data_IF_531991835727
#
_entry.id   IF_531991835727
#
_cell.length_a   1.000
_cell.length_b   1.000
_cell.length_c   1.000
_cell.angle_alpha   90.00
_cell.angle_beta   90.00
_cell.angle_gamma   90.00
#
_symmetry.space_group_name_H-M   'P 1'
#
loop_
_entity.id
_entity.type
_entity.pdbx_description
1 polymer ?
#
# COMPACT_ATOMS: atom_id res chain seq x y z
N UNK A 1 32.51 -25.51 23.02
CA UNK A 1 31.10 -25.71 23.40
C UNK A 1 30.75 -26.81 23.85
N UNK A 2 30.89 -27.00 25.41
CA UNK A 2 31.60 -28.53 26.00
C UNK A 2 30.30 -29.19 25.98
N UNK A 3 30.13 -30.19 25.69
CA UNK A 3 28.28 -30.94 26.17
C UNK A 3 28.86 -31.01 27.70
N UNK A 4 27.87 -30.95 28.43
CA UNK A 4 27.54 -30.89 29.93
C UNK A 4 26.78 -32.00 29.36
N UNK A 5 27.71 -33.35 29.83
CA UNK A 5 27.07 -35.18 30.03
C UNK A 5 25.38 -34.85 30.49
N UNK A 6 24.38 -34.94 30.57
CA UNK A 6 23.16 -35.42 30.73
C UNK A 6 23.11 -36.10 32.29
N UNK A 7 22.55 -35.41 33.54
CA UNK A 7 22.40 -36.40 34.32
C UNK A 7 20.80 -36.72 34.47
N UNK A 8 22.29 -37.92 35.01
CA UNK A 8 20.68 -38.67 34.51
C UNK A 8 20.01 -38.77 36.32
N UNK A 9 18.41 -38.28 36.16
CA UNK A 9 17.63 -38.70 37.29
C UNK A 9 17.55 -39.77 37.34
N UNK A 10 16.83 -40.17 39.11
CA UNK A 10 16.61 -41.10 40.21
C UNK A 10 15.44 -41.57 39.41
N UNK A 11 15.05 -43.15 39.24
CA UNK A 11 13.84 -44.09 38.54
C UNK A 11 13.36 -43.45 39.21
N UNK A 12 12.90 -42.86 40.63
CA UNK A 12 11.69 -42.46 41.24
C UNK A 12 11.12 -41.39 41.51
N UNK A 13 12.23 -40.30 41.04
CA UNK A 13 11.96 -38.64 40.73
C UNK A 13 10.45 -38.45 40.37
N UNK A 14 10.24 -39.00 39.07
CA UNK A 14 8.91 -38.78 38.20
C UNK A 14 7.92 -38.95 39.00
N UNK A 15 7.90 -40.32 39.77
CA UNK A 15 6.99 -40.56 40.59
C UNK A 15 6.19 -39.44 42.19
N UNK A 16 7.85 -38.84 42.84
CA UNK A 16 7.40 -37.98 43.95
C UNK A 16 6.68 -36.72 43.03
N UNK A 17 7.90 -36.21 42.08
CA UNK A 17 6.94 -35.12 41.03
C UNK A 17 5.42 -35.30 40.70
N UNK A 18 4.85 -36.21 40.40
CA UNK A 18 3.49 -36.72 40.10
C UNK A 18 2.48 -36.35 41.04
N UNK A 19 3.04 -36.72 42.18
CA UNK A 19 2.14 -36.21 43.16
C UNK A 19 1.94 -34.71 43.94
N UNK A 20 2.87 -33.71 43.23
CA UNK A 20 2.94 -32.57 43.31
C UNK A 20 1.85 -32.17 42.20
N UNK A 21 1.73 -32.44 41.36
CA UNK A 21 1.52 -31.97 40.17
C UNK A 21 0.09 -32.10 40.13
N UNK A 22 -0.75 -32.95 41.20
CA UNK A 22 -2.09 -32.80 41.42
C UNK A 22 -3.09 -31.57 41.62
N UNK A 23 -2.12 -31.12 42.68
CA UNK A 23 -2.34 -29.95 42.88
C UNK A 23 -2.25 -28.43 42.57
N UNK A 24 -0.27 -28.53 41.62
CA UNK A 24 -0.06 -27.66 41.34
C UNK A 24 -0.58 -26.83 40.13
N UNK A 25 -1.43 -27.50 39.27
CA UNK A 25 -2.60 -27.19 38.19
C UNK A 25 -3.36 -25.82 38.87
N UNK A 26 -4.11 -25.81 40.24
CA UNK A 26 -5.00 -25.56 40.73
C UNK A 26 -4.30 -23.44 40.89
N UNK A 27 -2.90 -24.03 41.89
CA UNK A 27 -1.79 -23.00 42.13
C UNK A 27 -1.42 -22.17 40.90
N UNK A 28 -0.92 -22.71 39.82
CA UNK A 28 -0.84 -21.71 38.67
C UNK A 28 -1.55 -21.45 38.34
N UNK A 29 -2.84 -21.40 37.92
CA UNK A 29 -4.17 -20.96 37.52
C UNK A 29 -4.06 -19.64 38.43
N UNK A 30 -4.51 -20.10 39.71
CA UNK A 30 -4.36 -18.95 40.76
C UNK A 30 -3.93 -17.95 41.16
N UNK A 31 -2.51 -18.25 40.89
CA UNK A 31 -1.18 -17.24 40.20
C UNK A 31 -1.40 -16.62 39.08
N UNK A 32 -1.61 -17.02 37.87
CA UNK A 32 -1.66 -16.90 36.81
C UNK A 32 -2.50 -15.70 36.92
N UNK A 33 -4.11 -16.02 37.03
CA UNK A 33 -5.52 -14.61 37.67
C UNK A 33 -4.76 -13.56 38.69
N UNK A 34 -4.19 -13.75 39.12
CA UNK A 34 -3.88 -13.33 40.60
C UNK A 34 -2.94 -11.99 39.69
N UNK A 35 -1.68 -12.46 38.88
CA UNK A 35 -0.98 -11.81 38.50
C UNK A 35 -0.81 -11.08 37.18
N UNK A 36 -1.32 -11.64 35.89
CA UNK A 36 -1.97 -11.26 35.02
C UNK A 36 -3.37 -11.11 34.59
N UNK A 37 -3.88 -9.64 34.58
CA UNK A 37 -4.74 -9.20 34.60
C UNK A 37 -5.55 -9.35 33.78
N UNK A 38 -4.95 -9.63 32.65
CA UNK A 38 -6.04 -10.37 31.07
C UNK A 38 -6.66 -11.66 31.16
N UNK A 39 -6.23 -12.28 32.94
CA UNK A 39 -6.69 -14.03 33.19
C UNK A 39 -7.15 -13.37 34.31
N UNK A 40 -7.64 -12.46 34.70
CA UNK A 40 -8.14 -12.21 36.13
C UNK A 40 -9.69 -12.52 36.22
N UNK A 41 -10.14 -12.50 35.25
CA UNK A 41 -11.36 -12.94 34.96
C UNK A 41 -12.19 -14.67 35.48
N UNK A 42 -13.57 -14.69 35.74
CA UNK A 42 -13.23 -16.37 36.11
C UNK A 42 -13.22 -16.77 34.65
N UNK A 43 -12.40 -18.09 35.35
CA UNK A 43 -11.81 -19.28 34.52
C UNK A 43 -12.72 -19.96 34.21
N UNK A 44 -14.21 -19.25 33.53
CA UNK A 44 -15.56 -20.34 33.43
C UNK A 44 -15.80 -20.16 32.11
N UNK A 45 -16.37 -21.39 31.76
CA UNK A 45 -16.83 -21.35 29.81
C UNK A 45 -15.78 -21.98 29.61
N UNK A 46 -15.68 -22.00 28.29
CA UNK A 46 -15.21 -22.44 26.77
C UNK A 46 -13.30 -21.96 27.22
N UNK A 47 -13.00 -20.37 28.04
CA UNK A 47 -12.00 -20.36 27.58
C UNK A 47 -11.34 -20.90 28.83
N UNK A 48 -11.65 -20.83 30.21
CA UNK A 48 -11.45 -21.48 31.45
C UNK A 48 -11.05 -23.15 31.26
N UNK A 49 -11.72 -23.71 30.56
CA UNK A 49 -11.58 -25.14 30.87
C UNK A 49 -10.62 -24.83 29.23
N UNK A 50 -10.11 -24.56 28.53
CA UNK A 50 -8.85 -24.07 27.69
C UNK A 50 -7.47 -23.85 28.24
N UNK A 51 -7.28 -23.09 29.21
CA UNK A 51 -6.38 -22.85 29.76
C UNK A 51 -5.84 -23.88 30.85
N UNK A 52 -7.26 -24.42 31.60
CA UNK A 52 -6.91 -25.65 32.72
C UNK A 52 -6.34 -26.72 31.81
N UNK A 53 -6.92 -27.05 30.70
CA UNK A 53 -6.12 -28.19 30.02
C UNK A 53 -5.06 -28.30 29.36
N UNK A 54 -4.90 -26.50 28.79
CA UNK A 54 -3.35 -26.35 28.67
C UNK A 54 -1.89 -26.47 29.79
N UNK A 55 -2.55 -25.96 30.90
CA UNK A 55 -2.09 -26.71 32.58
C UNK A 55 -2.14 -27.89 32.44
N UNK A 56 -2.74 -28.57 32.44
CA UNK A 56 -2.91 -29.85 32.86
C UNK A 56 -1.51 -30.69 32.02
N UNK A 57 -2.10 -30.33 30.43
CA UNK A 57 -1.18 -31.22 29.23
C UNK A 57 0.13 -30.42 29.74
N UNK A 58 0.55 -29.28 30.01
CA UNK A 58 1.97 -28.94 30.18
C UNK A 58 2.40 -29.80 31.38
N UNK A 59 1.96 -29.94 32.24
CA UNK A 59 2.41 -30.56 33.72
C UNK A 59 2.65 -31.98 33.40
N UNK A 60 1.81 -32.69 32.87
CA UNK A 60 1.77 -34.16 32.23
C UNK A 60 2.95 -34.47 31.01
N UNK A 61 2.97 -34.13 30.25
CA UNK A 61 4.09 -33.58 29.16
C UNK A 61 5.36 -33.45 30.10
N UNK A 62 5.89 -32.21 30.98
CA UNK A 62 6.80 -31.98 31.34
C UNK A 62 7.27 -33.47 32.40
N UNK A 63 6.09 -34.12 33.01
CA UNK A 63 6.71 -35.66 33.83
C UNK A 63 7.04 -36.44 33.03
N UNK A 64 6.74 -36.70 31.70
CA UNK A 64 6.79 -37.38 30.32
C UNK A 64 8.61 -37.22 30.44
N UNK A 65 8.91 -35.98 30.31
CA UNK A 65 10.89 -35.12 29.83
C UNK A 65 11.43 -35.94 30.79
N UNK A 66 10.78 -35.64 31.82
CA UNK A 66 11.84 -35.99 33.07
C UNK A 66 11.69 -37.37 33.59
N UNK A 67 11.00 -37.99 33.12
CA UNK A 67 10.84 -39.46 33.42
C UNK A 67 11.25 -40.48 32.14
N UNK A 68 11.08 -40.21 31.17
CA UNK A 68 12.30 -40.38 29.89
C UNK A 68 14.28 -40.08 29.82
N UNK A 69 13.92 -39.49 30.34
CA UNK A 69 15.43 -38.77 30.88
C UNK A 69 16.44 -38.82 29.74
N UNK A 70 15.89 -38.24 28.72
CA UNK A 70 16.58 -38.47 27.09
C UNK A 70 17.55 -37.63 27.33
N UNK A 71 18.64 -37.37 27.04
CA UNK A 71 20.01 -36.74 26.50
C UNK A 71 19.19 -35.38 25.22
N UNK A 72 19.29 -34.06 25.89
CA UNK A 72 19.02 -33.07 25.22
C UNK A 72 17.75 -32.48 25.52
N UNK A 73 17.44 -31.13 24.14
CA UNK A 73 16.52 -30.59 24.21
C UNK A 73 14.71 -31.74 24.41
N UNK A 74 14.10 -31.33 25.17
CA UNK A 74 12.49 -31.91 25.12
C UNK A 74 11.76 -32.35 23.93
N UNK A 75 11.74 -33.01 23.36
CA UNK A 75 10.76 -33.92 22.38
C UNK A 75 9.71 -33.01 22.65
N UNK A 76 8.57 -32.04 21.97
CA UNK A 76 8.17 -31.77 21.89
C UNK A 76 7.10 -32.05 20.59
N UNK A 77 7.38 -32.84 20.08
CA UNK A 77 7.08 -33.03 18.77
C UNK A 77 4.99 -33.21 18.67
N UNK A 78 4.90 -34.32 19.68
CA UNK A 78 3.86 -35.03 19.67
C UNK A 78 2.21 -33.97 20.66
N UNK A 79 3.01 -33.05 21.10
CA UNK A 79 2.30 -31.84 22.07
C UNK A 79 2.57 -30.64 21.39
N UNK A 80 3.05 -30.14 20.36
CA UNK A 80 3.45 -28.91 19.74
C UNK A 80 2.42 -28.39 19.05
N UNK A 81 1.51 -28.90 18.53
CA UNK A 81 0.43 -28.79 17.70
C UNK A 81 -0.87 -28.08 19.47
N UNK A 82 -0.93 -28.50 20.37
CA UNK A 82 -1.85 -28.28 21.49
C UNK A 82 -1.44 -26.84 21.52
N UNK A 83 -0.26 -26.72 21.70
CA UNK A 83 0.68 -24.92 22.31
C UNK A 83 0.05 -23.64 20.70
N UNK A 84 0.44 -24.57 19.28
CA UNK A 84 0.08 -23.85 18.61
C UNK A 84 -1.50 -23.34 18.47
N UNK A 85 -2.23 -24.31 18.67
CA UNK A 85 -3.77 -23.84 18.65
C UNK A 85 -3.93 -23.31 19.75
N UNK A 86 -3.35 -23.24 21.13
CA UNK A 86 -3.70 -21.80 22.27
C UNK A 86 -2.92 -20.76 21.50
N UNK A 87 -1.98 -20.63 20.71
CA UNK A 87 -1.76 -19.29 20.40
C UNK A 87 -2.28 -18.47 19.69
N UNK A 88 -2.90 -19.42 18.71
CA UNK A 88 -3.82 -19.17 17.75
C UNK A 88 -5.32 -18.84 18.33
N UNK A 89 -5.74 -19.48 19.60
CA UNK A 89 -6.59 -18.95 20.26
C UNK A 89 -6.59 -17.87 21.36
N UNK A 90 -6.04 -17.63 21.54
CA UNK A 90 -5.49 -16.10 22.49
C UNK A 90 -4.90 -15.01 21.40
N UNK A 91 -4.92 -15.43 20.27
CA UNK A 91 -4.73 -13.96 19.00
C UNK A 91 -6.56 -13.64 19.09
N UNK A 92 -7.19 -14.71 18.60
CA UNK A 92 -8.94 -14.87 18.41
C UNK A 92 -9.50 -14.28 19.52
N UNK A 93 -8.99 -14.39 21.02
CA UNK A 93 -9.13 -13.56 22.02
C UNK A 93 -8.88 -12.03 22.35
N UNK A 94 -8.11 -11.38 21.31
CA UNK A 94 -8.28 -10.03 21.19
C UNK A 94 -6.43 -10.16 22.76
N UNK A 95 -5.98 -10.67 23.47
CA UNK A 95 -4.96 -10.96 24.06
C UNK A 95 -3.30 -10.57 23.15
N UNK A 96 -2.61 -9.94 23.69
CA UNK A 96 -1.44 -9.94 23.40
C UNK A 96 -0.53 -11.10 23.65
N UNK A 97 0.50 -11.21 22.82
CA UNK A 97 1.31 -12.25 23.02
C UNK A 97 2.56 -12.05 24.75
N UNK A 98 2.52 -11.04 24.62
CA UNK A 98 3.05 -10.66 25.71
C UNK A 98 2.71 -10.79 27.23
N UNK A 99 1.23 -10.64 27.08
CA UNK A 99 0.22 -11.01 28.01
C UNK A 99 0.45 -12.80 28.24
N UNK A 100 0.36 -13.34 27.37
CA UNK A 100 0.86 -14.89 27.08
C UNK A 100 1.80 -15.56 27.72
N UNK A 101 2.90 -14.81 26.84
CA UNK A 101 4.55 -15.15 27.59
C UNK A 101 4.41 -14.76 28.89
N UNK A 102 4.18 -13.80 29.82
CA UNK A 102 3.86 -13.20 31.07
C UNK A 102 2.79 -14.65 31.89
N UNK A 103 2.18 -14.80 31.22
CA UNK A 103 1.43 -16.18 32.06
C UNK A 103 2.23 -17.37 32.01
N UNK A 104 3.37 -17.72 30.98
CA UNK A 104 4.32 -18.67 31.37
C UNK A 104 5.16 -18.29 32.43
N UNK A 105 6.06 -17.08 32.44
CA UNK A 105 7.03 -16.90 33.55
C UNK A 105 5.85 -16.79 35.02
N UNK A 106 5.03 -16.60 34.88
CA UNK A 106 4.29 -16.67 36.26
C UNK A 106 4.21 -17.85 36.72
N UNK A 107 3.40 -18.61 35.45
CA UNK A 107 3.73 -20.20 35.78
C UNK A 107 4.71 -21.27 36.33
N UNK A 108 5.98 -20.63 35.16
CA UNK A 108 7.34 -21.30 35.35
C UNK A 108 7.99 -21.04 36.71
N UNK A 109 7.68 -20.20 37.38
CA UNK A 109 8.23 -18.88 38.34
C UNK A 109 7.65 -20.65 39.82
N UNK A 110 6.17 -20.52 39.63
CA UNK A 110 5.31 -21.10 40.99
C UNK A 110 5.66 -22.61 40.81
N UNK A 111 5.30 -23.34 39.40
CA UNK A 111 6.44 -24.60 39.06
C UNK A 111 7.40 -25.05 39.79
N UNK A 112 8.53 -24.21 39.69
CA UNK A 112 9.93 -24.34 40.13
C UNK A 112 9.79 -24.46 41.28
N UNK A 113 9.15 -23.58 42.21
CA UNK A 113 9.27 -23.46 43.75
C UNK A 113 8.93 -24.24 44.06
N UNK A 114 7.57 -25.66 43.80
CA UNK A 114 6.86 -26.45 44.09
C UNK A 114 7.96 -27.81 43.91
N UNK A 115 8.41 -27.87 42.78
CA UNK A 115 9.20 -29.18 42.05
C UNK A 115 10.56 -29.01 42.44
N UNK A 116 10.97 -28.02 42.41
CA UNK A 116 12.71 -28.00 43.57
C UNK A 116 12.34 -28.33 45.16
N UNK A 117 11.76 -28.12 45.93
CA UNK A 117 11.00 -28.52 46.95
C UNK A 117 10.92 -29.93 47.21
N UNK A 118 9.62 -30.30 45.86
CA UNK A 118 9.63 -31.77 46.48
C UNK A 118 10.45 -32.76 45.51
N UNK A 119 11.89 -32.39 44.82
CA UNK A 119 12.94 -32.73 44.45
C UNK A 119 13.63 -32.68 45.17
N UNK A 120 13.87 -32.06 46.26
CA UNK A 120 15.21 -32.02 47.44
C UNK A 120 14.24 -33.06 48.51
N UNK A 121 12.79 -32.76 49.04
CA UNK A 121 12.44 -34.43 49.84
C UNK A 121 12.46 -35.25 49.28
N UNK A 122 12.44 -35.44 48.12
CA UNK A 122 13.09 -37.08 47.60
C UNK A 122 14.28 -37.12 47.23
N UNK A 123 15.40 -36.58 47.85
CA UNK A 123 16.68 -36.42 48.19
C UNK A 123 17.68 -36.23 46.61
N UNK A 124 16.98 -35.56 45.97
CA UNK A 124 17.81 -34.92 44.57
C UNK A 124 19.06 -33.59 45.33
N UNK A 125 20.14 -34.39 44.59
CA UNK A 125 21.16 -33.18 44.92
C UNK A 125 20.88 -32.15 44.16
N UNK A 126 22.42 -31.62 44.77
CA UNK A 126 22.43 -29.82 43.86
C UNK A 126 22.65 -30.22 42.42
N UNK A 127 23.39 -30.91 41.95
CA UNK A 127 23.75 -30.95 40.63
C UNK A 127 22.48 -31.62 39.70
N UNK A 128 21.66 -32.42 40.27
CA UNK A 128 19.78 -33.15 39.92
C UNK A 128 19.47 -31.97 39.84
N UNK A 129 19.34 -30.77 41.11
CA UNK A 129 18.75 -30.29 40.85
C UNK A 129 19.08 -28.59 39.34
N UNK A 130 19.88 -28.90 39.25
CA UNK A 130 20.27 -27.75 38.21
C UNK A 130 20.14 -27.86 37.00
N UNK A 131 20.49 -30.20 36.98
CA UNK A 131 19.23 -30.31 35.53
C UNK A 131 17.74 -30.15 36.04
N UNK A 132 17.29 -30.66 36.18
CA UNK A 132 15.79 -30.19 36.69
C UNK A 132 15.04 -28.78 36.01
N UNK A 133 16.52 -27.80 37.01
CA UNK A 133 15.98 -26.54 36.15
C UNK A 133 16.48 -26.25 34.65
N UNK A 134 17.04 -26.59 33.96
CA UNK A 134 17.61 -26.60 32.53
C UNK A 134 16.48 -27.24 32.20
N UNK A 135 16.19 -28.75 32.10
CA UNK A 135 14.97 -29.13 31.83
C UNK A 135 13.96 -28.68 31.55
N UNK A 136 13.71 -27.99 32.93
CA UNK A 136 12.45 -27.09 32.85
C UNK A 136 12.51 -25.87 31.83
N UNK A 137 13.49 -25.12 32.10
CA UNK A 137 13.06 -23.83 31.23
C UNK A 137 13.45 -24.35 29.89
N UNK A 138 13.97 -25.37 29.53
CA UNK A 138 13.95 -25.87 28.16
C UNK A 138 12.82 -26.27 27.24
N UNK A 139 11.46 -26.52 28.55
CA UNK A 139 10.78 -26.99 28.03
C UNK A 139 9.44 -25.61 28.02
N UNK A 140 9.76 -24.96 28.81
CA UNK A 140 9.83 -24.00 28.84
C UNK A 140 9.63 -22.80 27.82
N UNK A 141 10.72 -22.84 26.95
CA UNK A 141 11.25 -21.92 26.10
C UNK A 141 10.21 -22.99 24.82
N UNK A 142 10.39 -24.29 24.63
CA UNK A 142 9.93 -24.88 24.16
C UNK A 142 8.25 -24.56 23.47
N UNK A 143 7.39 -24.64 24.54
CA UNK A 143 6.18 -24.64 24.34
C UNK A 143 5.64 -23.04 24.16
N UNK A 144 6.57 -22.26 25.10
CA UNK A 144 6.30 -20.77 24.23
C UNK A 144 6.47 -20.24 22.88
N UNK A 145 7.96 -21.19 22.49
CA UNK A 145 8.16 -20.58 21.11
C UNK A 145 7.18 -21.40 20.24
N UNK A 146 6.49 -22.41 20.04
CA UNK A 146 5.44 -22.87 19.81
C UNK A 146 4.13 -22.27 19.92
N UNK A 147 3.52 -21.73 20.99
CA UNK A 147 2.93 -21.05 21.28
C UNK A 147 2.71 -19.35 20.40
N UNK A 148 4.13 -18.38 20.98
CA UNK A 148 4.62 -17.73 19.77
C UNK A 148 4.15 -17.77 17.91
N UNK A 149 4.35 -19.02 17.61
CA UNK A 149 4.61 -19.58 16.24
C UNK A 149 2.79 -19.56 16.23
N UNK A 150 1.92 -20.36 16.66
CA UNK A 150 0.38 -19.96 16.74
C UNK A 150 -0.10 -19.02 16.48
N UNK A 151 0.39 -18.06 17.23
CA UNK A 151 -0.03 -16.60 17.46
C UNK A 151 0.24 -15.98 16.10
N UNK A 152 1.62 -15.77 15.59
CA UNK A 152 2.04 -15.43 14.68
C UNK A 152 1.28 -15.48 13.05
N UNK A 153 1.32 -16.97 13.23
CA UNK A 153 0.35 -17.77 11.69
C UNK A 153 -1.19 -17.20 12.36
N UNK A 154 -1.92 -16.95 13.26
CA UNK A 154 -3.48 -15.95 13.16
C UNK A 154 -3.40 -14.96 12.64
N UNK A 155 -2.48 -13.78 13.58
CA UNK A 155 -1.98 -12.45 13.04
C UNK A 155 -1.66 -12.77 11.66
N UNK A 156 -0.86 -13.23 10.87
CA UNK A 156 -0.52 -13.42 9.74
C UNK A 156 -1.81 -13.50 8.45
N UNK A 157 -2.28 -14.59 8.77
CA UNK A 157 -3.57 -14.77 8.52
C UNK A 157 -4.93 -13.73 8.31
N UNK A 158 -4.73 -13.10 9.73
CA UNK A 158 -5.87 -12.11 9.73
C UNK A 158 -5.28 -10.68 8.79
N UNK A 159 -4.36 -10.65 8.70
CA UNK A 159 -3.93 -9.40 7.77
C UNK A 159 -3.90 -9.93 6.63
N UNK A 160 -3.40 -11.18 5.83
CA UNK A 160 -4.07 -11.38 4.36
C UNK A 160 -5.52 -11.67 4.34
N UNK A 161 -6.64 -11.95 4.94
CA UNK A 161 -7.73 -11.52 4.79
C UNK A 161 -8.84 -10.58 4.46
N UNK A 162 -7.75 -9.35 5.83
CA UNK A 162 -7.94 -7.85 6.04
C UNK A 162 -7.37 -7.49 4.58
N UNK A 163 -6.16 -8.01 3.68
CA UNK A 163 -5.76 -7.23 2.84
C UNK A 163 -6.56 -8.07 1.47
N UNK A 164 -7.30 -8.93 1.44
CA UNK A 164 -7.76 -9.52 0.37
C UNK A 164 -9.50 -8.60 0.07
N UNK A 165 -9.65 -8.17 1.48
CA UNK A 165 -11.25 -7.70 1.73
C UNK A 165 -11.02 -6.15 1.05
N UNK A 166 -9.68 -5.30 1.00
CA UNK A 166 -9.71 -4.39 0.58
C UNK A 166 -9.11 -3.94 -0.54
N UNK A 167 -8.29 -5.19 -1.51
CA UNK A 167 -8.67 -5.56 -2.99
C UNK A 167 -9.66 -5.52 -3.54
N UNK A 168 -10.27 -6.48 -2.84
CA UNK A 168 -12.02 -6.79 -3.65
C UNK A 168 -12.84 -5.53 -3.88
N UNK A 169 -12.54 -4.34 -2.54
CA UNK A 169 -13.13 -3.40 -2.35
C UNK A 169 -13.02 -2.36 -3.09
N UNK A 170 -11.63 -2.15 -3.68
CA UNK A 170 -10.99 -1.97 -4.44
C UNK A 170 -11.53 -1.75 -6.06
N UNK A 171 -11.50 -3.29 -6.07
CA UNK A 171 -12.01 -4.18 -7.49
C UNK A 171 -13.84 -3.48 -7.81
N UNK A 172 -13.88 -3.65 -7.07
CA UNK A 172 -15.61 -3.13 -6.85
C UNK A 172 -16.27 -1.85 -7.11
N UNK A 173 -15.26 -0.53 -6.53
CA UNK A 173 -15.10 0.55 -7.06
C UNK A 173 -14.36 0.88 -7.96
N UNK A 174 -13.65 0.34 -8.76
CA UNK A 174 -12.76 0.58 -9.77
C UNK A 174 -13.99 -0.06 -11.08
N UNK A 175 -14.46 -1.11 -11.24
CA UNK A 175 -15.47 -1.98 -12.01
C UNK A 175 -16.93 -1.48 -12.08
N UNK A 176 -17.34 -0.29 -10.73
CA UNK A 176 -18.63 -0.24 -10.68
C UNK A 176 -19.58 -1.13 -10.06
N UNK A 177 -18.90 -1.89 -8.89
CA UNK A 177 -19.82 -2.61 -8.70
C UNK A 177 -20.94 -2.66 -7.69
N UNK A 178 -22.11 -3.24 -7.76
CA UNK A 178 -23.72 -2.98 -7.38
C UNK A 178 -23.23 -2.07 -5.61
N UNK A 179 -23.54 -1.04 -5.30
CA UNK A 179 -23.46 -0.54 -4.06
C UNK A 179 -23.84 -1.04 -2.80
N UNK A 180 -25.10 -1.79 -2.61
CA UNK A 180 -25.31 -2.90 -1.54
C UNK A 180 -23.90 -3.82 -1.81
N UNK A 181 -23.52 -4.60 -2.70
CA UNK A 181 -22.15 -5.53 -2.54
C UNK A 181 -20.73 -4.58 -1.94
N UNK A 182 -20.42 -3.65 -2.36
CA UNK A 182 -19.68 -2.28 -1.88
C UNK A 182 -20.09 -2.23 -0.51
N UNK A 183 -20.88 -2.10 -0.03
CA UNK A 183 -21.25 -1.54 1.46
C UNK A 183 -21.00 -2.72 2.28
N UNK A 184 -21.40 -4.51 2.22
CA UNK A 184 -21.58 -5.46 2.40
C UNK A 184 -19.85 -5.67 2.49
N UNK A 185 -19.18 -5.37 1.57
CA UNK A 185 -17.63 -5.88 1.57
C UNK A 185 -16.77 -4.91 2.60
N UNK A 186 -17.17 -3.69 2.40
CA UNK A 186 -16.79 -2.71 3.41
C UNK A 186 -16.83 -2.74 4.75
N UNK A 187 -17.93 -3.59 4.82
CA UNK A 187 -18.55 -3.52 6.63
C UNK A 187 -17.74 -4.87 6.99
N UNK A 188 -17.51 -5.70 6.34
CA UNK A 188 -16.32 -6.74 6.29
C UNK A 188 -15.38 -6.82 6.48
N UNK A 189 -14.64 -5.93 5.91
CA UNK A 189 -13.23 -5.20 5.53
C UNK A 189 -12.88 -4.32 7.27
N UNK A 190 -14.10 -3.38 7.60
CA UNK A 190 -14.58 -2.92 8.74
C UNK A 190 -13.83 -1.52 8.21
N UNK A 191 -14.11 -1.10 7.33
CA UNK A 191 -14.15 0.48 6.82
C UNK A 191 -15.48 0.82 6.24
N UNK A 192 -15.22 1.97 7.13
CA UNK A 192 -16.00 3.48 6.73
C UNK A 192 -16.55 4.02 5.52
N UNK A 193 -16.85 3.45 4.71
CA UNK A 193 -17.20 4.50 3.25
C UNK A 193 -17.25 5.87 3.87
N UNK A 194 -16.36 6.94 3.25
CA UNK A 194 -16.28 8.02 3.35
C UNK A 194 -18.02 8.68 2.55
N UNK A 195 -17.95 9.60 2.47
CA UNK A 195 -18.97 10.69 2.09
C UNK A 195 -18.59 10.66 0.36
N UNK A 196 -17.51 11.20 0.06
CA UNK A 196 -16.82 11.27 -1.11
C UNK A 196 -15.36 11.08 -0.97
N UNK A 197 -14.66 10.52 -2.15
CA UNK A 197 -14.10 9.89 -2.36
C UNK A 197 -13.33 10.14 -3.75
N UNK A 198 -12.11 10.50 -3.84
CA UNK A 198 -11.17 10.37 -5.27
C UNK A 198 -10.54 9.22 -6.02
N UNK A 199 -10.42 8.34 -6.71
CA UNK A 199 -9.51 7.60 -7.69
C UNK A 199 -8.65 8.12 -7.80
N UNK A 200 -7.32 7.46 -7.64
CA UNK A 200 -6.04 7.64 -7.77
C UNK A 200 -5.26 6.50 -8.74
N UNK A 201 -4.79 6.26 -9.82
CA UNK A 201 -4.13 5.67 -10.56
C UNK A 201 -2.23 6.29 -10.55
N UNK A 202 -1.49 5.46 -10.23
CA UNK A 202 -0.07 5.51 -9.78
C UNK A 202 0.46 4.31 -11.12
N UNK A 203 1.21 4.93 -11.87
CA UNK A 203 1.69 3.91 -12.95
C UNK A 203 2.99 3.04 -12.39
N UNK A 204 2.39 1.50 -13.23
CA UNK A 204 3.62 0.75 -12.70
C UNK A 204 5.01 0.77 -13.22
N UNK A 205 5.31 1.20 -14.35
CA UNK A 205 6.63 1.92 -14.85
C UNK A 205 6.67 3.59 -14.38
N UNK A 206 6.70 3.75 -13.23
CA UNK A 206 7.27 4.76 -13.16
C UNK A 206 9.02 5.07 -12.81
N UNK A 207 9.54 5.25 -14.10
CA UNK A 207 10.49 5.54 -14.49
C UNK A 207 11.75 5.29 -13.78
N UNK A 208 12.48 4.04 -13.63
CA UNK A 208 14.04 4.30 -13.39
C UNK A 208 14.57 4.91 -14.63
N UNK A 209 15.31 5.96 -14.53
CA UNK A 209 15.94 6.82 -15.75
C UNK A 209 16.77 5.90 -16.08
N UNK A 210 17.25 5.90 -17.41
CA UNK A 210 18.43 5.31 -17.92
C UNK A 210 19.29 5.04 -17.19
N UNK A 211 19.77 3.61 -16.68
CA UNK A 211 20.80 2.88 -17.16
C UNK A 211 21.51 2.17 -17.91
N UNK A 212 22.17 2.40 -19.04
CA UNK A 212 22.76 1.76 -19.88
C UNK A 212 23.74 0.66 -19.61
N UNK A 213 22.99 -0.70 -19.35
CA UNK A 213 23.63 -1.71 -18.59
C UNK A 213 23.53 -2.84 -19.92
N UNK A 214 24.73 -2.96 -20.55
CA UNK A 214 24.56 -3.91 -21.58
C UNK A 214 25.18 -5.41 -20.87
N UNK A 215 24.29 -5.77 -20.36
CA UNK A 215 24.71 -7.39 -19.79
C UNK A 215 24.18 -8.55 -20.87
N UNK A 216 25.17 -8.81 -21.59
CA UNK A 216 25.09 -10.57 -22.45
C UNK A 216 25.02 -11.35 -21.58
N UNK A 217 23.85 -12.43 -21.33
CA UNK A 217 24.15 -13.39 -20.24
C UNK A 217 23.41 -14.73 -20.74
N UNK A 218 23.85 -15.64 -21.71
CA UNK A 218 23.17 -16.53 -22.11
C UNK A 218 22.85 -17.72 -21.26
N UNK A 219 21.72 -17.58 -20.58
CA UNK A 219 22.04 -19.03 -19.71
C UNK A 219 20.38 -19.77 -20.19
N UNK A 220 20.59 -21.03 -20.99
CA UNK A 220 19.49 -22.13 -20.95
C UNK A 220 19.20 -22.75 -19.22
N UNK A 221 18.00 -22.67 -18.92
CA UNK A 221 17.36 -23.17 -17.79
C UNK A 221 15.63 -23.78 -18.26
N UNK A 222 15.48 -24.78 -17.96
CA UNK A 222 14.12 -25.55 -18.00
C UNK A 222 13.79 -25.73 -16.78
N UNK A 223 12.49 -24.49 -16.54
CA UNK A 223 12.16 -24.59 -15.27
C UNK A 223 10.43 -24.63 -15.35
N UNK A 224 9.58 -25.60 -14.66
CA UNK A 224 8.55 -25.48 -15.03
C UNK A 224 8.24 -24.43 -14.03
N UNK A 225 6.69 -24.09 -14.67
CA UNK A 225 6.02 -23.29 -14.33
C UNK A 225 5.05 -23.50 -13.03
N UNK A 226 5.37 -21.99 -12.29
CA UNK A 226 4.15 -21.94 -10.92
C UNK A 226 4.73 -20.63 -9.99
N UNK A 227 5.86 -19.30 -10.30
CA UNK A 227 6.40 -18.87 -9.40
C UNK A 227 6.08 -17.68 -9.96
N UNK A 228 5.44 -16.87 -11.06
CA UNK A 228 5.17 -15.74 -11.22
C UNK A 228 4.18 -14.71 -10.82
N UNK A 229 3.24 -15.41 -10.09
CA UNK A 229 2.42 -14.59 -9.44
C UNK A 229 2.67 -13.90 -7.88
N UNK A 230 4.19 -14.65 -7.36
CA UNK A 230 4.28 -14.62 -6.02
C UNK A 230 4.85 -13.20 -5.99
N UNK A 231 5.75 -12.84 -6.93
CA UNK A 231 6.90 -12.12 -7.36
C UNK A 231 6.66 -10.70 -8.02
N UNK A 232 4.47 -11.02 -8.09
CA UNK A 232 4.51 -9.51 -8.48
C UNK A 232 3.51 -8.88 -7.66
N UNK A 233 3.41 -9.59 -7.01
CA UNK A 233 2.60 -9.18 -5.39
C UNK A 233 3.55 -8.82 -4.21
N UNK A 234 4.65 -9.10 -4.11
CA UNK A 234 5.84 -8.38 -3.02
C UNK A 234 6.06 -7.10 -3.97
N UNK A 235 5.90 -7.30 -4.47
CA UNK A 235 6.99 -5.73 -5.69
C UNK A 235 5.19 -4.53 -5.48
N UNK A 236 4.21 -5.11 -5.74
CA UNK A 236 3.32 -3.98 -5.46
C UNK A 236 3.36 -3.69 -4.08
N UNK A 237 3.35 -4.96 -3.16
CA UNK A 237 3.13 -4.24 -1.97
C UNK A 237 4.12 -3.15 -1.50
N UNK A 238 5.63 -3.54 -1.49
CA UNK A 238 6.88 -3.28 -1.20
C UNK A 238 6.48 -1.36 -1.89
N UNK A 239 5.34 -1.70 -2.92
CA UNK A 239 5.33 -0.43 -3.48
C UNK A 239 4.19 1.06 -3.07
N UNK A 240 3.52 -0.12 -2.33
CA UNK A 240 1.85 0.75 -1.93
C UNK A 240 2.77 0.77 -0.60
N UNK A 241 3.39 0.31 0.30
CA UNK A 241 4.31 0.25 1.61
C UNK A 241 5.59 1.73 1.55
N UNK A 242 5.71 2.19 0.50
CA UNK A 242 6.06 3.40 0.14
C UNK A 242 5.27 4.70 -0.24
N UNK A 243 4.00 4.29 -0.18
CA UNK A 243 3.30 5.05 -0.60
C UNK A 243 2.37 6.10 0.95
N UNK A 244 2.97 7.26 1.21
CA UNK A 244 2.56 8.11 2.78
C UNK A 244 1.30 7.64 2.92
N UNK A 245 0.20 6.97 2.52
CA UNK A 245 -0.86 6.53 2.42
C UNK A 245 -1.50 5.61 3.39
N UNK A 246 -2.31 6.08 4.46
CA UNK A 246 -3.24 5.20 5.20
C UNK A 246 -3.08 3.30 4.42
N UNK A 247 -2.60 2.74 5.19
CA UNK A 247 -2.71 1.22 4.95
C UNK A 247 -3.89 0.99 4.97
N UNK A 248 -4.86 1.47 5.66
CA UNK A 248 -6.55 1.07 5.46
C UNK A 248 -7.17 1.42 4.16
N UNK A 249 -6.27 1.71 2.86
CA UNK A 249 -7.05 2.48 1.73
C UNK A 249 -7.42 1.22 0.71
N UNK A 250 -9.13 1.39 0.37
CA UNK A 250 -9.10 0.40 -0.73
C UNK A 250 -8.55 0.41 -2.35
N UNK A 251 -7.77 -0.67 -2.53
CA UNK A 251 -6.73 -0.57 -3.76
C UNK A 251 -7.60 -1.81 -4.70
N UNK A 252 -7.15 -1.57 -5.91
CA UNK A 252 -6.59 -2.50 -6.90
C UNK A 252 -5.74 -2.28 -7.96
N UNK A 253 -5.50 -3.41 -8.24
CA UNK A 253 -4.29 -3.59 -9.56
C UNK A 253 -5.17 -4.17 -11.05
N UNK A 254 -4.28 -3.22 -11.91
CA UNK A 254 -5.41 -3.51 -13.18
C UNK A 254 -4.02 -3.12 -14.62
N UNK A 255 -3.47 -4.48 -14.90
CA UNK A 255 -2.71 -4.97 -15.42
C UNK A 255 -1.20 -4.14 -14.77
N UNK A 256 -0.31 -3.12 -14.92
CA UNK A 256 0.71 -2.86 -14.36
C UNK A 256 0.40 -1.33 -13.21
N UNK A 257 -0.73 -1.00 -13.34
CA UNK A 257 -1.35 0.38 -12.68
C UNK A 257 -1.70 -0.15 -11.07
N UNK A 258 -1.51 0.55 -10.50
CA UNK A 258 -2.47 0.67 -9.26
C UNK A 258 -3.40 1.71 -8.88
N UNK A 259 -4.51 1.26 -8.94
CA UNK A 259 -5.78 1.93 -8.41
C UNK A 259 -5.84 2.51 -6.91
N UNK A 260 -6.06 2.95 -6.25
CA UNK A 260 -6.36 3.80 -4.75
C UNK A 260 -7.45 4.67 -4.62
N UNK A 261 -8.53 4.42 -3.62
CA UNK A 261 -9.43 5.59 -3.46
C UNK A 261 -9.29 5.82 -2.10
N UNK A 262 -8.76 6.98 -1.96
CA UNK A 262 -9.11 8.20 -0.81
C UNK A 262 -10.11 8.63 -1.17
N UNK A 263 -10.74 8.38 0.76
CA UNK A 263 -11.64 9.27 1.14
C UNK A 263 -11.41 10.90 1.44
N UNK A 264 -12.39 11.73 1.26
CA UNK A 264 -12.69 13.19 1.51
C UNK A 264 -11.42 13.90 0.99
N UNK A 265 -11.19 14.21 -0.26
CA UNK A 265 -10.32 14.25 -0.82
C UNK A 265 -10.24 15.91 -1.09
N UNK A 266 -11.51 16.44 -0.63
CA UNK A 266 -11.29 18.08 -0.63
C UNK A 266 -11.13 18.62 0.81
N UNK A 267 -11.33 17.40 1.98
CA UNK A 267 -11.00 17.80 3.20
C UNK A 267 -10.16 19.36 3.31
N UNK A 268 -9.76 19.77 4.77
CA UNK A 268 -8.49 20.72 5.03
C UNK A 268 -7.45 19.93 4.81
N UNK A 269 -6.16 20.53 4.44
CA UNK A 269 -5.05 19.64 4.18
C UNK A 269 -4.87 18.83 3.52
N UNK A 270 -5.98 18.08 2.70
CA UNK A 270 -5.93 17.04 2.22
C UNK A 270 -5.49 17.19 0.96
N UNK A 271 -5.52 18.20 0.07
CA UNK A 271 -5.06 18.06 -1.30
C UNK A 271 -3.14 18.51 -0.80
N UNK A 272 -2.99 19.32 -0.28
CA UNK A 272 -1.37 19.36 0.11
C UNK A 272 -0.77 18.00 0.54
N UNK A 273 -1.63 17.48 1.10
CA UNK A 273 -0.82 15.85 1.71
C UNK A 273 -1.03 14.85 0.58
N UNK A 274 -1.75 14.85 -0.31
CA UNK A 274 -1.93 14.01 -1.38
C UNK A 274 -1.10 14.48 -2.47
N UNK A 275 -0.58 16.10 -2.55
CA UNK A 275 0.57 16.47 -3.87
C UNK A 275 1.80 16.09 -3.11
N UNK A 276 1.86 16.13 -1.87
CA UNK A 276 3.08 15.47 -1.05
C UNK A 276 3.30 14.07 -1.31
N UNK A 277 2.69 13.29 -0.78
CA UNK A 277 2.22 11.88 -0.90
C UNK A 277 2.64 11.32 -2.10
N UNK A 278 2.17 11.90 -3.60
CA UNK A 278 2.35 11.28 -4.96
C UNK A 278 3.65 11.75 -5.60
N UNK A 279 4.37 12.62 -5.19
CA UNK A 279 5.42 13.34 -5.47
C UNK A 279 6.40 12.09 -5.45
N UNK A 280 6.48 12.08 -7.34
CA UNK A 280 7.56 11.61 -8.08
C UNK A 280 7.15 9.78 -8.60
N UNK A 281 5.13 9.92 -8.51
CA UNK A 281 5.00 8.74 -8.73
C UNK A 281 4.11 8.88 -10.49
N UNK A 282 4.04 10.39 -10.93
CA UNK A 282 3.30 10.41 -12.12
C UNK A 282 1.91 10.31 -11.97
N UNK A 283 1.75 10.06 -10.68
CA UNK A 283 -0.14 9.37 -10.69
C UNK A 283 -1.36 10.87 -10.98
N UNK A 284 -2.23 9.96 -11.62
CA UNK A 284 -3.33 10.93 -11.49
C UNK A 284 -3.99 10.46 -10.79
N UNK A 285 -4.89 12.03 -10.24
CA UNK A 285 -5.80 11.98 -9.46
C UNK A 285 -7.10 12.13 -9.79
N UNK A 286 -8.66 11.87 -10.11
CA UNK A 286 -10.20 11.55 -10.70
C UNK A 286 -10.44 12.99 -9.31
N UNK A 287 -11.62 12.51 -9.83
CA UNK A 287 -12.74 14.01 -9.17
C UNK A 287 -12.45 13.51 -7.92
N UNK A 288 -12.92 14.18 -6.98
CA UNK A 288 -14.09 13.97 -5.83
C UNK A 288 -15.43 13.82 -6.09
N UNK A 289 -16.49 12.79 -5.87
CA UNK A 289 -17.51 12.03 -5.87
C UNK A 289 -17.86 11.04 -5.30
N UNK A 290 -19.48 10.89 -4.82
CA UNK A 290 -19.55 10.13 -3.90
C UNK A 290 -19.38 9.17 -4.11
N UNK A 291 -19.03 8.04 -2.91
CA UNK A 291 -18.54 6.48 -2.64
C UNK A 291 -19.07 5.93 -4.02
N UNK A 292 -20.60 5.92 -4.33
CA UNK A 292 -21.65 5.09 -5.28
C UNK A 292 -20.69 5.22 -6.43
N UNK A 293 -20.08 6.48 -6.71
CA UNK A 293 -19.64 6.91 -8.17
C UNK A 293 -18.31 7.04 -8.05
N UNK A 294 -17.43 5.69 -7.70
CA UNK A 294 -15.88 5.44 -7.53
C UNK A 294 -15.64 5.32 -8.75
N UNK A 295 -16.65 4.55 -9.62
CA UNK A 295 -16.00 4.15 -10.85
C UNK A 295 -15.66 5.23 -11.95
N UNK A 296 -16.52 6.42 -11.83
CA UNK A 296 -16.83 7.65 -12.56
C UNK A 296 -15.51 7.82 -12.05
N UNK A 297 -14.74 8.57 -11.31
CA UNK A 297 -13.60 9.24 -10.88
C UNK A 297 -12.80 8.40 -11.40
N UNK A 298 -12.29 7.09 -11.15
CA UNK A 298 -11.68 6.36 -11.95
C UNK A 298 -11.45 6.52 -13.59
N UNK A 299 -12.50 6.51 -14.11
CA UNK A 299 -12.36 6.28 -15.75
C UNK A 299 -12.21 7.93 -16.06
N UNK A 300 -12.63 9.09 -15.22
CA UNK A 300 -11.72 10.70 -15.52
C UNK A 300 -10.19 10.38 -15.05
N UNK A 301 -9.83 9.77 -14.06
CA UNK A 301 -8.42 9.71 -14.21
C UNK A 301 -7.99 9.16 -15.19
N UNK A 302 -8.25 7.58 -15.66
CA UNK A 302 -7.58 6.36 -16.74
C UNK A 302 -7.46 7.69 -17.89
N UNK A 303 -8.99 8.31 -18.23
CA UNK A 303 -8.75 9.29 -19.27
C UNK A 303 -7.72 10.63 -19.28
N UNK A 304 -7.82 10.79 -18.01
CA UNK A 304 -6.54 12.15 -18.13
C UNK A 304 -5.06 11.90 -17.61
N UNK A 305 -4.64 11.02 -17.87
CA UNK A 305 -3.84 9.66 -17.80
C UNK A 305 -3.35 9.39 -19.55
N UNK A 306 -4.53 9.21 -19.93
CA UNK A 306 -4.46 8.37 -21.67
C UNK A 306 -4.05 9.53 -22.22
N UNK A 307 -4.49 10.84 -21.98
CA UNK A 307 -4.83 12.16 -22.72
C UNK A 307 -3.19 12.41 -22.46
N UNK A 308 -2.45 12.32 -21.08
CA UNK A 308 -1.34 13.16 -21.09
C UNK A 308 -0.59 12.41 -21.73
N UNK A 309 -0.25 10.83 -21.54
CA UNK A 309 0.64 9.78 -21.93
C UNK A 309 0.50 10.37 -23.76
N UNK A 310 -0.38 10.69 -24.50
CA UNK A 310 -0.48 10.73 -25.57
C UNK A 310 0.42 12.42 -25.97
N UNK A 311 0.27 13.10 -24.91
CA UNK A 311 0.56 14.54 -25.42
C UNK A 311 -0.76 15.26 -25.53
N UNK A 312 -1.85 14.87 -25.42
CA UNK A 312 -2.99 15.51 -26.15
C UNK A 312 -3.32 16.70 -24.78
N UNK A 313 -2.79 17.14 -23.85
CA UNK A 313 -3.12 17.93 -22.56
C UNK A 313 -1.86 18.75 -22.55
N UNK A 314 -2.00 19.81 -23.65
CA UNK A 314 -1.47 21.08 -23.79
C UNK A 314 -1.33 21.87 -22.54
N UNK A 315 -0.18 22.28 -22.09
CA UNK A 315 0.35 23.34 -21.10
C UNK A 315 0.11 22.35 -19.84
N UNK A 316 0.29 21.13 -19.57
CA UNK A 316 0.13 20.47 -18.83
C UNK A 316 1.83 20.14 -18.78
N UNK A 317 2.50 20.62 -17.49
CA UNK A 317 4.25 20.12 -17.55
C UNK A 317 4.24 18.58 -17.50
N UNK A 318 4.69 17.80 -18.94
CA UNK A 318 5.20 16.33 -18.36
C UNK A 318 6.65 16.19 -17.86
N UNK A 319 5.93 16.95 -16.45
CA UNK A 319 7.18 16.22 -15.40
C UNK A 319 7.02 15.08 -15.00
N UNK A 320 8.02 14.90 -15.47
CA UNK A 320 8.80 13.64 -14.87
C UNK A 320 8.36 13.34 -13.55
N UNK A 321 7.46 12.42 -12.97
CA UNK A 321 6.98 12.77 -11.46
C UNK A 321 6.16 13.71 -10.80
N UNK A 322 5.38 14.60 -11.78
CA UNK A 322 4.41 15.51 -11.43
C UNK A 322 3.23 14.38 -11.17
N UNK A 323 2.52 15.09 -10.06
CA UNK A 323 0.95 14.18 -10.17
C UNK A 323 -0.35 15.70 -10.77
N UNK A 324 -1.17 14.86 -11.74
CA UNK A 324 -2.12 15.33 -12.35
C UNK A 324 -3.24 15.27 -11.36
N UNK A 325 -3.84 16.14 -11.11
CA UNK A 325 -5.11 16.36 -10.68
C UNK A 325 -6.42 16.84 -11.66
N UNK A 326 -7.29 16.27 -12.36
CA UNK A 326 -8.22 15.96 -13.06
C UNK A 326 -8.71 17.58 -12.85
N UNK A 327 -9.13 18.21 -12.02
CA UNK A 327 -10.23 19.14 -11.88
C UNK A 327 -9.13 20.53 -11.77
N UNK A 328 -7.85 20.78 -12.45
CA UNK A 328 -7.52 21.86 -12.47
C UNK A 328 -6.97 21.84 -13.98
N UNK A 329 -7.65 20.76 -14.88
CA UNK A 329 -7.51 20.50 -16.25
C UNK A 329 -8.89 20.38 -17.00
N UNK A 330 -10.02 20.43 -16.15
CA UNK A 330 -10.83 20.26 -17.16
C UNK A 330 -11.61 20.84 -18.28
N UNK A 331 -10.59 21.58 -18.80
CA UNK A 331 -11.37 22.45 -20.45
C UNK A 331 -10.05 21.31 -20.98
N UNK A 332 -8.86 21.14 -21.20
CA UNK A 332 -8.27 20.77 -21.23
C UNK A 332 -8.54 18.89 -21.65
N UNK A 333 -9.39 18.70 -20.62
CA UNK A 333 -9.70 17.06 -20.78
C UNK A 333 -10.91 17.09 -21.60
N UNK A 334 -11.86 18.20 -21.88
CA UNK A 334 -12.59 18.17 -22.61
C UNK A 334 -12.32 18.34 -24.00
N UNK A 335 -11.56 19.21 -24.20
CA UNK A 335 -10.69 19.36 -25.57
C UNK A 335 -10.25 18.02 -25.94
N UNK A 336 -9.53 17.25 -25.19
CA UNK A 336 -8.92 15.63 -25.34
C UNK A 336 -9.94 15.04 -25.83
N UNK A 337 -11.37 14.91 -25.54
CA UNK A 337 -12.04 14.05 -25.21
C UNK A 337 -12.45 13.45 -26.77
N UNK A 338 -12.74 14.30 -27.85
CA UNK A 338 -13.20 13.68 -29.44
C UNK A 338 -11.58 14.99 -30.18
N UNK A 339 -10.65 13.58 -30.49
CA UNK A 339 -9.73 14.43 -30.74
C UNK A 339 -9.74 14.69 -32.43
N UNK A 340 -10.87 13.40 -32.76
CA UNK A 340 -11.54 13.56 -34.62
C UNK A 340 -12.12 14.60 -34.87
N UNK A 341 -13.16 14.93 -33.50
CA UNK A 341 -13.94 16.46 -34.15
C UNK A 341 -12.80 17.53 -34.06
N UNK A 342 -12.42 17.47 -32.78
CA UNK A 342 -11.67 18.85 -32.86
C UNK A 342 -10.45 19.04 -34.04
N UNK A 343 -9.78 17.93 -34.81
CA UNK A 343 -9.40 18.22 -36.06
C UNK A 343 -9.79 18.66 -36.95
N UNK A 344 -11.40 18.11 -37.14
CA UNK A 344 -12.47 18.43 -38.36
C UNK A 344 -12.82 20.34 -38.10
N UNK A 345 -13.04 20.31 -37.23
CA UNK A 345 -12.93 21.73 -36.62
C UNK A 345 -11.90 22.92 -36.68
N UNK A 346 -10.56 22.01 -36.71
CA UNK A 346 -9.36 22.96 -36.69
C UNK A 346 -8.78 22.56 -38.12
N UNK A 347 -9.49 22.18 -39.16
CA UNK A 347 -9.12 21.90 -40.66
C UNK A 347 -10.22 23.02 -40.56
N UNK A 348 -11.10 22.94 -40.75
CA UNK A 348 -12.73 24.08 -41.14
C UNK A 348 -11.94 25.82 -40.76
N UNK A 349 -11.69 25.83 -39.63
CA UNK A 349 -11.25 26.88 -38.80
C UNK A 349 -9.70 27.38 -39.21
N UNK A 350 -8.92 26.94 -39.58
CA UNK A 350 -7.46 27.00 -40.04
C UNK A 350 -7.24 27.46 -41.16
N UNK A 351 -8.11 26.38 -42.02
CA UNK A 351 -7.66 26.56 -43.86
C UNK A 351 -7.00 27.98 -44.13
N UNK A 352 -7.90 29.06 -43.43
CA UNK A 352 -7.35 30.17 -44.02
C UNK A 352 -5.71 30.56 -44.35
N UNK A 353 -5.01 29.34 -42.98
CA UNK A 353 -3.42 29.37 -42.78
C UNK A 353 -2.83 28.57 -43.41
N UNK A 354 -3.67 27.68 -44.19
CA UNK A 354 -3.10 26.32 -45.12
C UNK A 354 -2.47 27.12 -46.62
N UNK A 355 -1.47 26.39 -46.54
CA UNK A 355 -0.34 27.42 -47.95
C UNK A 355 0.56 27.99 -47.22
N UNK A 356 0.84 28.53 -45.94
CA UNK A 356 1.45 29.36 -45.73
C UNK A 356 2.78 28.22 -45.38
N UNK A 357 4.16 28.77 -45.13
CA UNK A 357 5.25 28.23 -44.81
C UNK A 357 5.16 27.75 -43.24
N UNK A 358 5.45 26.73 -42.86
CA UNK A 358 5.44 26.37 -41.61
C UNK A 358 5.68 27.03 -40.29
N UNK A 359 6.72 27.97 -40.30
CA UNK A 359 7.30 29.01 -39.67
C UNK A 359 6.46 30.24 -39.52
N UNK A 360 5.57 30.41 -40.39
CA UNK A 360 4.54 31.59 -40.84
C UNK A 360 3.64 31.23 -40.30
N UNK A 361 3.06 30.23 -40.08
CA UNK A 361 1.44 29.35 -40.14
C UNK A 361 2.02 29.75 -38.46
N UNK A 362 2.64 28.96 -37.74
CA UNK A 362 2.87 28.76 -36.24
C UNK A 362 2.83 30.11 -35.02
N UNK A 363 3.94 31.47 -36.09
CA UNK A 363 3.65 32.64 -35.87
C UNK A 363 2.54 32.97 -35.54
N UNK A 364 1.46 33.13 -36.95
CA UNK A 364 0.27 33.55 -37.00
C UNK A 364 -0.34 32.90 -35.81
N UNK A 365 -0.58 31.71 -35.84
CA UNK A 365 -1.68 31.24 -35.07
C UNK A 365 -1.31 31.35 -33.81
N UNK A 366 -0.07 31.40 -32.97
CA UNK A 366 0.28 31.85 -31.60
C UNK A 366 -0.11 33.38 -31.48
N UNK A 367 0.05 34.29 -32.57
CA UNK A 367 -0.45 35.91 -32.61
C UNK A 367 -2.14 35.54 -32.39
N UNK A 368 -2.95 35.17 -33.10
CA UNK A 368 -3.93 34.76 -32.89
C UNK A 368 -4.49 34.60 -31.55
N UNK A 369 -4.23 33.44 -31.10
CA UNK A 369 -4.89 32.94 -30.02
C UNK A 369 -4.42 33.85 -28.50
N UNK A 370 -3.11 34.47 -28.73
CA UNK A 370 -3.21 35.67 -27.89
C UNK A 370 -4.06 36.90 -28.18
N UNK A 371 -4.03 37.44 -29.13
CA UNK A 371 -5.08 38.30 -29.67
C UNK A 371 -6.61 37.67 -29.12
N UNK A 372 -7.34 36.75 -29.32
CA UNK A 372 -8.32 36.57 -28.87
C UNK A 372 -8.59 36.52 -27.47
N UNK A 373 -6.98 35.65 -26.87
CA UNK A 373 -7.81 35.76 -24.89
C UNK A 373 -7.46 37.12 -24.66
N UNK A 374 -6.39 37.84 -24.84
CA UNK A 374 -6.06 39.72 -24.56
C UNK A 374 -6.94 40.13 -25.18
N UNK A 375 -7.85 40.21 -25.41
CA UNK A 375 -8.90 40.92 -26.02
C UNK A 375 -8.63 41.86 -27.10
N UNK A 376 -7.88 41.41 -28.04
CA UNK A 376 -7.12 42.48 -29.00
C UNK A 376 -6.50 43.66 -28.38
N UNK A 377 -5.60 43.53 -26.93
CA UNK A 377 -4.57 44.61 -26.20
C UNK A 377 -3.20 44.27 -26.76
N UNK A 378 -2.69 45.19 -27.97
CA UNK A 378 -1.54 44.70 -28.57
C UNK A 378 -0.33 44.84 -27.77
N UNK A 379 -0.54 46.23 -26.79
CA UNK A 379 0.67 46.35 -26.26
C UNK A 379 0.98 44.77 -25.41
N UNK A 380 0.08 44.37 -24.62
CA UNK A 380 0.02 42.68 -23.62
C UNK A 380 0.37 41.78 -24.97
N UNK A 381 0.09 41.86 -25.79
CA UNK A 381 0.31 40.74 -27.07
C UNK A 381 2.21 40.58 -27.26
N UNK A 382 2.31 41.89 -27.31
CA UNK A 382 3.44 42.46 -27.93
C UNK A 382 4.51 41.58 -26.50
N UNK A 383 4.25 42.06 -25.30
CA UNK A 383 4.86 41.43 -24.13
C UNK A 383 5.18 40.29 -24.40
N UNK A 384 4.49 39.60 -24.49
CA UNK A 384 4.26 38.18 -24.02
C UNK A 384 4.69 37.58 -25.48
N UNK A 385 4.58 37.82 -26.23
CA UNK A 385 5.45 36.93 -27.54
C UNK A 385 7.21 38.10 -27.84
N UNK A 386 7.59 38.86 -26.63
CA UNK A 386 8.90 39.07 -26.60
C UNK A 386 9.11 40.00 -27.88
N UNK A 387 8.24 40.63 -28.44
CA UNK A 387 8.20 41.44 -30.05
C UNK A 387 8.01 42.77 -29.86
N UNK A 388 8.51 43.52 -30.88
CA UNK A 388 8.27 44.85 -31.17
C UNK A 388 6.29 45.33 -31.65
N UNK A 389 5.92 46.22 -30.49
CA UNK A 389 4.51 46.45 -31.01
C UNK A 389 4.27 46.07 -32.25
N UNK A 390 4.64 47.15 -33.38
CA UNK A 390 4.92 46.95 -34.85
C UNK A 390 5.08 45.92 -35.13
N UNK A 391 5.40 45.06 -34.94
CA UNK A 391 5.76 43.07 -35.53
C UNK A 391 4.19 42.64 -35.18
N UNK A 392 3.28 43.02 -33.77
CA UNK A 392 2.02 42.36 -33.74
C UNK A 392 1.44 43.64 -34.64
N UNK A 393 1.08 44.46 -34.76
CA UNK A 393 0.12 45.07 -35.63
C UNK A 393 0.57 44.90 -37.44
N UNK A 394 1.63 44.33 -37.84
CA UNK A 394 1.85 43.73 -39.33
C UNK A 394 1.05 42.48 -39.31
N UNK A 395 1.40 41.53 -38.35
CA UNK A 395 0.78 40.26 -37.97
C UNK A 395 -0.47 40.01 -37.88
N UNK A 396 -1.51 40.79 -37.01
CA UNK A 396 -2.85 41.13 -36.96
C UNK A 396 -3.59 42.03 -38.43
N UNK A 397 -2.95 43.09 -39.14
CA UNK A 397 -3.09 42.74 -40.15
C UNK A 397 -3.21 41.65 -41.19
N UNK A 398 -2.31 40.98 -41.43
CA UNK A 398 -2.12 40.12 -42.19
C UNK A 398 -3.38 38.72 -41.76
N UNK A 399 -3.60 38.59 -40.62
CA UNK A 399 -4.78 37.70 -40.08
C UNK A 399 -5.84 38.19 -40.48
N UNK A 400 -6.53 39.63 -40.53
CA UNK A 400 -7.31 40.14 -40.96
C UNK A 400 -7.69 39.79 -42.91
N UNK A 401 -6.30 39.98 -43.60
CA UNK A 401 -6.32 39.48 -44.90
C UNK A 401 -6.70 38.11 -45.42
N UNK A 402 -6.35 37.54 -44.38
CA UNK A 402 -6.59 36.21 -44.22
C UNK A 402 -7.75 35.88 -43.95
N UNK A 403 -8.73 35.89 -42.71
CA UNK A 403 -9.87 35.22 -42.21
C UNK A 403 -10.90 36.22 -42.43
N UNK A 404 -10.44 37.63 -43.02
CA UNK A 404 -11.84 38.58 -43.52
C UNK A 404 -13.14 38.94 -42.25
N UNK A 405 -13.83 38.99 -42.69
CA UNK A 405 -14.74 38.77 -41.51
C UNK A 405 -15.18 38.07 -40.68
N UNK A 406 -14.84 37.00 -40.74
CA UNK A 406 -14.92 35.66 -39.83
C UNK A 406 -14.08 36.41 -38.18
N UNK A 407 -13.13 37.11 -38.37
CA UNK A 407 -13.14 37.55 -37.31
C UNK A 407 -13.38 38.36 -36.19
N UNK A 408 -14.44 39.07 -37.10
CA UNK A 408 -15.38 39.98 -36.44
C UNK A 408 -16.90 39.00 -36.01
N UNK A 409 -17.13 37.87 -36.12
CA UNK A 409 -18.10 36.91 -35.77
C UNK A 409 -17.35 36.55 -34.09
N UNK A 410 -18.36 36.39 -33.39
CA UNK A 410 -18.10 35.71 -31.98
C UNK A 410 -18.05 34.46 -32.23
N UNK A 411 -18.85 33.25 -33.19
CA UNK A 411 -19.05 32.13 -32.69
C UNK A 411 -17.73 31.57 -33.25
N UNK A 412 -16.86 32.48 -34.48
CA UNK A 412 -15.86 31.83 -35.50
C UNK A 412 -14.86 31.99 -34.58
N UNK A 413 -14.41 33.10 -33.80
CA UNK A 413 -13.87 33.57 -33.03
C UNK A 413 -13.94 32.19 -31.72
N UNK A 414 -15.00 32.14 -31.12
CA UNK A 414 -14.58 31.05 -29.89
C UNK A 414 -14.16 29.79 -30.71
N UNK A 415 -14.62 29.60 -31.74
CA UNK A 415 -14.18 28.23 -32.32
C UNK A 415 -12.85 28.09 -32.43
N UNK A 416 -12.33 29.21 -33.26
CA UNK A 416 -10.54 29.27 -33.70
C UNK A 416 -10.32 29.37 -32.06
N UNK A 417 -10.60 30.19 -30.86
CA UNK A 417 -9.72 29.72 -29.56
C UNK A 417 -9.87 28.30 -29.28
N UNK A 418 -10.94 27.49 -29.24
CA UNK A 418 -10.85 26.33 -28.80
C UNK A 418 -9.88 25.30 -29.88
N UNK A 419 -9.78 25.72 -30.90
CA UNK A 419 -8.94 24.69 -31.96
C UNK A 419 -7.36 25.43 -31.20
N UNK A 420 -7.43 26.19 -31.16
CA UNK A 420 -5.87 27.33 -30.92
C UNK A 420 -5.37 26.40 -29.46
N UNK A 421 -5.92 26.75 -28.60
CA UNK A 421 -5.65 26.09 -27.61
C UNK A 421 -5.51 24.71 -27.40
N UNK A 422 -5.99 23.49 -27.94
CA UNK A 422 -6.03 22.70 -27.78
C UNK A 422 -4.72 22.00 -28.80
N UNK A 423 -4.44 22.79 -29.86
CA UNK A 423 -3.15 22.45 -30.85
C UNK A 423 -1.60 22.96 -29.94
N UNK A 424 -0.77 21.38 -29.70
CA UNK A 424 0.49 21.50 -28.96
C UNK A 424 1.34 22.60 -29.49
N UNK A 425 1.58 23.43 -27.70
CA UNK A 425 2.32 24.70 -28.33
C UNK A 425 4.19 24.13 -29.00
N UNK A 426 4.66 24.86 -30.08
CA UNK A 426 5.48 24.39 -30.39
C UNK A 426 6.54 24.62 -29.58
N UNK A 427 7.62 23.62 -29.24
CA UNK A 427 8.70 24.04 -28.69
C UNK A 427 9.28 25.19 -28.53
N UNK A 428 9.46 25.95 -27.74
CA UNK A 428 10.48 27.30 -27.71
C UNK A 428 11.91 27.06 -28.60
N UNK A 429 12.04 27.92 -29.31
CA UNK A 429 13.81 27.42 -29.52
C UNK A 429 13.91 27.89 -28.09
N UNK A 430 15.48 27.39 -27.91
CA UNK A 430 15.87 27.69 -26.86
C UNK A 430 17.26 28.33 -27.14
N UNK A 431 17.52 29.47 -26.27
CA UNK A 431 18.26 30.26 -27.10
C UNK A 431 19.52 29.72 -27.15
N UNK A 432 20.30 29.56 -28.03
CA UNK A 432 21.65 29.18 -28.43
C UNK A 432 22.25 29.91 -28.04
N UNK A 433 23.04 29.97 -26.90
CA UNK A 433 24.12 30.94 -26.25
C UNK A 433 25.02 31.72 -27.00
N UNK A 434 24.80 32.98 -26.66
CA UNK A 434 25.78 33.78 -27.85
C UNK A 434 27.17 33.23 -27.00
N UNK A 435 27.60 32.93 -28.05
CA UNK A 435 29.02 32.71 -27.70
C UNK A 435 30.16 33.87 -27.96
N UNK A 436 30.17 34.74 -26.85
CA UNK A 436 30.85 35.56 -26.90
C UNK A 436 32.38 34.85 -27.53
N UNK A 437 33.28 35.37 -28.60
CA UNK A 437 34.61 35.08 -28.80
C UNK A 437 35.47 36.30 -28.31
N UNK A 438 36.15 36.29 -27.58
CA UNK A 438 37.42 37.27 -26.96
C UNK A 438 38.57 36.96 -28.55
N UNK A 439 38.41 38.82 -29.11
CA UNK A 439 39.69 38.98 -29.48
C UNK A 439 40.73 39.55 -28.38
#
# INVERSE_FOLDING_TARGET
MQTVPGGQFPSDLADVLRLELMSLGDDLIAAIAREVPAYARPLEGSFGRGVRQGVEEALLRFLTVVDTNSPGPPDLAASREVYVRLGRGEFRAGRSLDTLLGAYRVGARVAWRRLADAARRGGLDADGLVSLAETMFAYIDGISGATAEGYALAQSRAASERGRLWDRLGELMLSGGNPATIEQTARAASYRLPDSLAAIIVPGSAGTGTGTGTGTGTGTGTGTGTDHDRDGDERVDDRIGCLALPPDTPRAIKGDDIWIFVGDPTGPGRRKWLERALVGLGAVVGPAVPWPEASASAARAAFARNARDRGELPGVPGCPGGSLFTDDHLAQLLLARDPVLLADLASLRLAPLDGLPVRVRARLAETLLLWLRLRGQRARIAAELQVHPQTIRYRLNQLRTLFGESLDDPDVRFELELVLRASPRPPMPTQAGHRDSPV
#
